data_IF_056476166153
#
_entry.id   IF_056476166153
#
_cell.length_a   1.000
_cell.length_b   1.000
_cell.length_c   1.000
_cell.angle_alpha   90.00
_cell.angle_beta   90.00
_cell.angle_gamma   90.00
#
_symmetry.space_group_name_H-M   'P 1'
#
loop_
_entity.id
_entity.type
_entity.pdbx_description
1 polymer ?
#
# COMPACT_ATOMS: atom_id res chain seq x y z
N UNK A 1 -6.36 -8.24 6.86
CA UNK A 1 -6.61 -8.20 5.74
C UNK A 1 -5.10 -7.76 4.47
N UNK A 2 -5.03 -7.73 3.50
CA UNK A 2 -4.28 -7.33 3.17
C UNK A 2 -3.78 -5.97 2.93
N UNK A 3 -5.01 -5.01 3.19
CA UNK A 3 -4.81 -3.54 3.42
C UNK A 3 -3.86 -3.65 4.69
N UNK A 4 -4.34 -3.70 5.72
CA UNK A 4 -3.65 -3.67 7.15
C UNK A 4 -2.10 -3.86 7.38
N UNK A 5 -2.02 -5.37 6.49
CA UNK A 5 -0.55 -5.64 5.94
C UNK A 5 0.43 -4.70 4.91
N UNK A 6 0.10 -3.76 4.33
CA UNK A 6 0.31 -3.40 3.59
C UNK A 6 0.77 -1.74 4.23
N UNK A 7 -0.09 -1.75 5.12
CA UNK A 7 -0.28 -0.05 5.79
C UNK A 7 0.73 -0.45 7.26
N UNK A 8 0.78 -1.50 8.08
CA UNK A 8 1.68 -1.64 8.84
C UNK A 8 3.11 -1.93 8.08
N UNK A 9 3.24 -2.37 6.72
CA UNK A 9 4.63 -2.64 6.29
C UNK A 9 5.43 -0.79 7.05
N UNK A 10 5.03 -0.12 6.05
CA UNK A 10 5.07 1.26 6.35
C UNK A 10 5.34 2.09 7.45
N UNK A 11 4.59 1.33 8.80
CA UNK A 11 4.65 1.98 9.48
C UNK A 11 6.12 1.52 10.64
N UNK A 12 6.59 0.88 9.90
CA UNK A 12 8.07 0.30 9.73
C UNK A 12 8.74 0.99 11.30
N UNK A 13 8.43 1.44 12.12
CA UNK A 13 8.96 1.60 13.74
C UNK A 13 7.81 1.52 14.82
N UNK A 14 6.60 1.00 14.70
CA UNK A 14 5.89 0.87 15.58
C UNK A 14 5.76 -0.86 15.61
N UNK A 15 5.73 -1.42 16.78
CA UNK A 15 5.74 -3.30 17.07
C UNK A 15 4.62 -3.50 17.06
N UNK A 16 4.37 -3.68 15.76
CA UNK A 16 2.81 -4.25 15.12
C UNK A 16 2.15 -5.57 15.99
N UNK A 17 2.96 -6.07 16.98
CA UNK A 17 2.46 -7.09 17.52
C UNK A 17 1.17 -6.72 18.39
N UNK A 18 1.23 -5.46 18.66
CA UNK A 18 -0.02 -4.86 19.29
C UNK A 18 -1.18 -4.13 19.05
N UNK A 19 -1.32 -3.59 17.81
CA UNK A 19 -2.03 -2.75 16.91
C UNK A 19 -3.44 -3.24 16.51
N UNK A 20 -4.41 -2.96 18.06
CA UNK A 20 -5.71 -3.05 18.19
C UNK A 20 -6.36 -2.30 17.12
N UNK A 21 -7.49 -2.97 16.07
CA UNK A 21 -7.85 -2.34 14.94
C UNK A 21 -8.00 -0.84 15.37
N UNK A 22 -8.63 -0.56 16.34
CA UNK A 22 -8.86 0.97 16.55
C UNK A 22 -7.59 1.61 16.75
N UNK A 23 -6.65 1.31 16.95
CA UNK A 23 -5.49 2.15 17.08
C UNK A 23 -4.71 1.90 15.65
N UNK A 24 -5.11 1.18 14.42
CA UNK A 24 -4.81 1.25 13.51
C UNK A 24 -5.56 2.10 12.72
N UNK A 25 -6.91 2.06 13.10
CA UNK A 25 -7.92 3.65 12.48
C UNK A 25 -7.36 4.27 13.03
N UNK A 26 -7.07 4.58 13.74
CA UNK A 26 -6.41 6.16 14.89
C UNK A 26 -5.29 6.64 13.80
N UNK A 27 -4.39 5.70 13.67
CA UNK A 27 -3.44 6.02 12.96
C UNK A 27 -3.37 6.28 11.30
N UNK A 28 -4.36 5.55 11.03
CA UNK A 28 -4.71 5.58 9.34
C UNK A 28 -5.37 7.19 9.30
N UNK A 29 -6.67 7.68 10.14
CA UNK A 29 -6.89 8.98 10.21
C UNK A 29 -6.05 10.16 10.43
N UNK A 30 -5.27 9.60 11.39
CA UNK A 30 -3.96 11.08 11.72
C UNK A 30 -3.10 11.29 10.79
N UNK A 31 -2.77 9.95 9.71
CA UNK A 31 -1.97 10.34 8.54
C UNK A 31 -3.09 10.62 7.48
N UNK A 32 -4.49 10.74 7.56
CA UNK A 32 -5.65 11.61 6.99
C UNK A 32 -5.56 10.23 5.70
N UNK A 33 -5.33 8.78 5.56
CA UNK A 33 -5.35 7.91 4.96
C UNK A 33 -7.04 7.16 5.54
N UNK A 34 -7.97 6.80 4.21
CA UNK A 34 -9.55 6.26 4.17
C UNK A 34 -8.37 4.70 4.12
N UNK A 35 -9.41 4.26 5.03
CA UNK A 35 -9.22 2.77 4.92
C UNK A 35 -10.09 2.08 3.40
N UNK A 36 -11.38 2.25 3.39
CA UNK A 36 -11.91 2.12 2.01
C UNK A 36 -11.32 2.44 1.18
N UNK A 37 -10.52 3.39 0.61
CA UNK A 37 -9.50 4.28 -0.41
C UNK A 37 -8.62 3.13 -0.44
N UNK A 38 -7.96 2.79 0.42
CA UNK A 38 -6.34 2.07 0.71
C UNK A 38 -6.88 0.69 0.29
N UNK A 39 -8.19 0.19 0.84
CA UNK A 39 -8.53 -1.19 0.26
C UNK A 39 -8.90 -0.67 -1.41
N UNK A 40 -9.85 -0.29 -1.74
CA UNK A 40 -9.93 -0.05 -3.36
C UNK A 40 -8.27 0.04 -3.90
N UNK A 41 -7.54 0.60 -3.73
CA UNK A 41 -6.38 1.05 -4.25
C UNK A 41 -5.27 -0.33 -4.13
N UNK A 42 -5.23 -0.93 -3.26
CA UNK A 42 -4.64 -2.37 -3.03
C UNK A 42 -5.73 -3.54 -4.24
N UNK A 43 -6.75 -3.47 -4.10
CA UNK A 43 -7.76 -4.39 -4.59
C UNK A 43 -7.35 -4.18 -6.31
N UNK A 44 -7.12 -2.47 -7.00
CA UNK A 44 -7.00 -2.68 -7.80
C UNK A 44 -5.39 -2.77 -8.39
N UNK A 45 -4.60 -2.65 -7.45
CA UNK A 45 -2.57 -3.02 -7.72
C UNK A 45 -2.45 -4.39 -7.54
N UNK A 46 -3.55 -5.15 -7.18
CA UNK A 46 -3.33 -6.76 -7.11
C UNK A 46 -4.31 -7.65 -8.26
N UNK A 47 -4.80 -6.28 -8.36
CA UNK A 47 -5.84 -6.90 -9.81
C UNK A 47 -5.04 -6.97 -11.43
N UNK A 48 -4.54 -5.80 -11.30
CA UNK A 48 -2.86 -6.23 -12.01
C UNK A 48 -2.12 -7.35 -12.04
N UNK A 49 -2.29 -8.20 -12.78
CA UNK A 49 -1.43 -9.47 -12.76
C UNK A 49 0.04 -9.90 -12.81
N UNK A 50 0.70 -8.57 -12.48
CA UNK A 50 2.09 -8.73 -12.65
C UNK A 50 2.37 -8.46 -10.96
N UNK A 51 2.19 -7.95 -10.02
CA UNK A 51 2.06 -7.17 -8.81
C UNK A 51 1.68 -8.11 -7.64
N UNK A 52 2.04 -8.30 -6.64
CA UNK A 52 1.68 -9.04 -5.65
C UNK A 52 1.93 -8.35 -4.34
N UNK A 53 0.90 -8.76 -3.15
CA UNK A 53 0.87 -7.78 -2.06
C UNK A 53 2.92 -7.54 -1.37
N UNK A 54 3.79 -8.65 -1.66
CA UNK A 54 4.76 -8.44 -1.32
C UNK A 54 5.84 -7.14 -2.16
N UNK A 55 5.62 -7.33 -3.27
CA UNK A 55 5.84 -5.87 -4.67
C UNK A 55 5.27 -4.96 -4.19
N UNK A 56 4.38 -4.92 -4.17
CA UNK A 56 3.80 -3.72 -3.29
C UNK A 56 4.38 -2.97 -2.42
N UNK A 57 4.68 -3.90 -1.36
CA UNK A 57 5.11 -3.22 0.06
C UNK A 57 6.51 -3.02 0.00
N UNK A 58 7.47 -3.67 -1.06
CA UNK A 58 8.91 -3.50 -1.65
C UNK A 58 8.99 -1.59 -2.43
N UNK A 59 8.27 -2.09 -3.36
CA UNK A 59 7.93 -0.57 -3.93
C UNK A 59 7.39 0.61 -3.44
N UNK A 60 6.54 0.68 -2.28
CA UNK A 60 5.70 1.80 -1.82
C UNK A 60 6.36 1.09 -0.55
N UNK A 61 6.51 3.05 0.01
CA UNK A 61 6.56 3.25 1.57
C UNK A 61 5.54 4.14 2.25
N UNK A 62 5.04 4.90 1.20
CA UNK A 62 3.61 5.14 1.87
C UNK A 62 1.92 5.76 1.07
N UNK A 63 1.96 5.96 1.21
CA UNK A 63 0.12 5.78 0.57
C UNK A 63 0.24 6.41 -0.83
N UNK A 64 1.04 8.02 -1.20
CA UNK A 64 1.00 8.64 -2.06
C UNK A 64 1.90 7.69 -2.95
N UNK A 65 2.64 7.01 -2.78
CA UNK A 65 3.45 5.88 -3.42
C UNK A 65 2.90 5.04 -4.56
N UNK A 66 1.94 4.42 -3.55
CA UNK A 66 0.71 3.46 -4.24
C UNK A 66 -0.09 4.04 -4.95
N UNK A 67 -0.56 4.82 -4.65
CA UNK A 67 -1.44 5.99 -5.88
C UNK A 67 -0.63 5.98 -7.79
N UNK A 68 0.90 6.92 -7.26
CA UNK A 68 1.50 7.36 -8.20
C UNK A 68 2.13 5.71 -8.92
N UNK A 69 1.56 4.54 -8.08
CA UNK A 69 1.98 3.41 -8.57
C UNK A 69 0.71 2.61 -9.48
N UNK A 70 -0.39 3.29 -9.35
CA UNK A 70 -1.78 3.16 -9.87
C UNK A 70 -1.73 4.13 -11.62
N UNK A 71 -1.40 5.42 -11.03
CA UNK A 71 -1.40 6.45 -11.90
C UNK A 71 -0.68 6.53 -12.98
N UNK A 72 1.03 5.68 -12.32
CA UNK A 72 1.65 5.36 -13.97
C UNK A 72 1.13 3.96 -14.24
N UNK A 73 0.88 4.47 -15.61
CA UNK A 73 0.77 3.03 -16.75
C UNK A 73 2.07 2.23 -16.68
N UNK A 74 2.25 1.26 -16.27
CA UNK A 74 3.36 0.08 -16.60
C UNK A 74 4.03 0.86 -17.51
N UNK A 75 5.07 1.48 -17.66
CA UNK A 75 5.67 1.90 -18.48
C UNK A 75 6.88 1.20 -18.60
N UNK A 76 6.53 -0.28 -18.80
CA UNK A 76 7.19 -1.13 -18.93
C UNK A 76 7.96 -1.19 -20.60
N UNK A 77 8.46 -0.40 -21.50
CA UNK A 77 9.02 -0.13 -22.68
C UNK A 77 10.10 0.57 -22.92
N UNK A 78 10.85 0.48 -22.00
CA UNK A 78 12.30 0.84 -22.90
C UNK A 78 13.09 -0.28 -22.71
N UNK A 79 12.97 -1.16 -23.31
CA UNK A 79 14.12 -1.81 -24.09
C UNK A 79 15.14 -0.84 -24.79
N UNK A 80 16.43 -0.80 -24.22
CA UNK A 80 17.79 -0.39 -24.83
C UNK A 80 18.55 -1.18 -24.85
N UNK A 81 19.05 -1.93 -26.33
CA UNK A 81 20.24 -2.72 -26.68
C UNK A 81 21.49 -2.14 -25.83
#
# INVERSE_FOLDING_TARGET
>A
MPADALFLSWATGINASGLFREALAEQMAYRDIERDRLVALLEEALRDDDRDLDDLIEQTSCFEDLENLLDTPSVNSVSHE
#
